data_IF_076616345753
#
_entry.id   IF_076616345753
#
_cell.length_a   1.000
_cell.length_b   1.000
_cell.length_c   1.000
_cell.angle_alpha   90.00
_cell.angle_beta   90.00
_cell.angle_gamma   90.00
#
_symmetry.space_group_name_H-M   'P 1'
#
loop_
_entity.id
_entity.type
_entity.pdbx_description
1 polymer ?
#
# COMPACT_ATOMS: atom_id res chain seq x y z
N UNK A 1 2.13 -7.02 -60.21
CA UNK A 1 3.04 -7.24 -59.23
C UNK A 1 3.34 -6.78 -58.47
N UNK A 2 4.33 -5.35 -59.15
CA UNK A 2 5.18 -4.53 -58.27
C UNK A 2 4.27 -3.25 -57.60
N UNK A 3 3.07 -3.30 -58.17
CA UNK A 3 2.54 -2.14 -57.11
C UNK A 3 1.64 -2.81 -56.07
N UNK A 4 1.76 -4.31 -55.89
CA UNK A 4 1.18 -4.70 -54.33
C UNK A 4 2.30 -4.68 -53.78
N UNK A 5 3.59 -4.74 -54.05
CA UNK A 5 5.18 -4.69 -53.13
C UNK A 5 5.24 -3.43 -53.01
N UNK A 6 5.09 -2.19 -53.51
CA UNK A 6 4.86 -1.06 -53.19
C UNK A 6 3.84 -1.12 -52.06
N UNK A 7 2.58 -1.47 -52.01
CA UNK A 7 1.30 -0.77 -51.49
C UNK A 7 1.85 -1.34 -49.83
N UNK A 8 2.48 -2.90 -49.65
CA UNK A 8 2.41 -3.34 -48.53
C UNK A 8 4.13 -3.06 -48.36
N UNK A 9 4.90 -2.29 -48.92
CA UNK A 9 5.63 -1.52 -48.43
C UNK A 9 5.76 -0.79 -47.95
N UNK A 10 4.64 0.12 -48.15
CA UNK A 10 3.92 1.32 -47.80
C UNK A 10 3.24 1.44 -46.37
N UNK A 11 2.41 0.08 -46.63
CA UNK A 11 1.90 -0.19 -45.01
C UNK A 11 2.84 -0.48 -43.83
N UNK A 12 3.39 -1.33 -44.08
CA UNK A 12 4.99 -1.48 -43.37
C UNK A 12 5.69 -0.55 -42.86
N UNK A 13 5.99 0.95 -43.71
CA UNK A 13 6.76 1.67 -43.26
C UNK A 13 6.03 2.47 -42.16
N UNK A 14 4.49 2.44 -42.80
CA UNK A 14 3.81 3.64 -41.75
C UNK A 14 3.35 2.87 -40.26
N UNK A 15 3.32 0.94 -40.25
CA UNK A 15 3.40 0.38 -39.22
C UNK A 15 4.46 0.60 -38.55
N UNK A 16 5.62 0.61 -39.20
CA UNK A 16 7.16 0.44 -38.35
C UNK A 16 7.13 2.24 -37.39
N UNK A 17 6.36 3.39 -38.01
CA UNK A 17 6.55 4.47 -37.51
C UNK A 17 5.95 4.48 -36.42
N UNK A 18 4.23 3.85 -36.36
CA UNK A 18 3.59 3.89 -35.24
C UNK A 18 4.58 3.06 -34.51
N UNK A 19 4.58 2.00 -34.27
CA UNK A 19 5.33 0.92 -33.81
C UNK A 19 6.45 1.59 -33.10
N UNK A 20 7.43 2.41 -33.53
CA UNK A 20 8.11 3.26 -33.09
C UNK A 20 7.96 4.64 -32.13
N UNK A 21 6.73 4.94 -32.20
CA UNK A 21 6.33 5.68 -31.55
C UNK A 21 5.69 5.20 -29.92
N UNK A 22 4.90 3.86 -30.20
CA UNK A 22 4.52 3.20 -29.38
C UNK A 22 5.45 2.79 -28.39
N UNK A 23 6.77 2.05 -28.86
CA UNK A 23 7.77 1.99 -27.98
C UNK A 23 8.53 3.06 -27.45
N UNK A 24 9.00 4.08 -27.92
CA UNK A 24 9.20 5.42 -27.08
C UNK A 24 8.39 6.08 -26.07
N UNK A 25 6.76 6.14 -26.39
CA UNK A 25 6.14 6.52 -25.42
C UNK A 25 5.89 5.60 -24.42
N UNK A 26 6.14 4.32 -24.65
CA UNK A 26 6.75 3.45 -23.42
C UNK A 26 7.39 3.37 -22.43
N UNK A 27 8.55 3.77 -23.21
CA UNK A 27 10.07 3.59 -22.52
C UNK A 27 10.03 5.21 -22.06
N UNK A 28 9.68 5.92 -22.35
CA UNK A 28 9.65 7.32 -21.77
C UNK A 28 8.80 7.32 -20.16
N UNK A 29 7.80 6.50 -20.02
CA UNK A 29 6.37 5.97 -19.04
C UNK A 29 7.47 5.33 -18.21
N UNK A 30 8.21 4.01 -18.47
CA UNK A 30 9.34 3.62 -17.84
C UNK A 30 10.11 3.95 -17.20
N UNK A 31 10.65 4.81 -17.99
CA UNK A 31 12.17 5.50 -17.14
C UNK A 31 11.92 6.43 -16.25
N UNK A 32 10.28 6.67 -16.53
CA UNK A 32 9.88 7.71 -15.61
C UNK A 32 9.21 7.03 -14.07
N UNK A 33 8.96 6.12 -13.97
CA UNK A 33 8.07 5.42 -12.93
C UNK A 33 9.74 4.81 -12.43
N UNK A 34 10.62 4.58 -13.05
CA UNK A 34 12.02 3.88 -12.74
C UNK A 34 12.56 5.08 -11.54
N UNK A 35 12.73 6.48 -12.21
CA UNK A 35 13.21 7.56 -11.46
C UNK A 35 12.36 7.48 -10.39
N UNK A 36 11.19 7.68 -9.95
CA UNK A 36 10.27 7.53 -9.13
C UNK A 36 10.12 6.56 -8.06
N UNK A 37 10.78 5.63 -8.77
CA UNK A 37 10.93 4.47 -7.94
C UNK A 37 12.00 4.62 -6.78
N UNK A 38 13.71 4.66 -7.51
CA UNK A 38 14.80 5.28 -6.97
C UNK A 38 14.34 6.13 -6.28
N UNK A 39 14.16 7.20 -6.48
CA UNK A 39 13.71 8.48 -5.53
C UNK A 39 12.94 7.87 -4.09
N UNK A 40 11.49 7.06 -4.22
CA UNK A 40 11.18 6.85 -3.46
C UNK A 40 11.79 6.03 -2.36
N UNK A 41 12.45 4.93 -3.09
CA UNK A 41 13.47 3.91 -2.17
C UNK A 41 14.38 5.14 -1.53
N UNK A 42 15.13 5.67 -2.22
CA UNK A 42 16.38 6.65 -1.49
C UNK A 42 15.58 7.34 -0.39
N UNK A 43 14.49 8.37 -0.27
CA UNK A 43 13.83 8.57 0.50
C UNK A 43 13.31 7.60 1.68
N UNK A 44 12.77 6.49 1.31
CA UNK A 44 12.38 5.51 2.70
C UNK A 44 13.10 4.94 3.42
N UNK A 45 14.43 4.35 2.71
CA UNK A 45 15.42 4.15 3.51
C UNK A 45 16.07 4.91 4.53
N UNK A 46 16.30 6.45 4.34
CA UNK A 46 17.19 7.52 4.79
C UNK A 46 16.17 8.46 5.34
N UNK A 47 14.85 8.28 6.00
CA UNK A 47 13.77 9.16 6.49
C UNK A 47 14.53 8.50 8.05
N UNK A 48 14.74 9.70 9.28
CA UNK A 48 15.39 9.58 10.09
C UNK A 48 14.43 8.82 11.52
N UNK A 49 12.68 8.81 10.56
CA UNK A 49 11.89 8.31 11.22
C UNK A 49 11.32 6.61 11.13
N UNK A 50 10.93 5.95 12.24
CA UNK A 50 10.32 4.37 11.27
C UNK A 50 9.40 4.63 10.31
N UNK A 51 9.41 3.77 10.01
CA UNK A 51 7.97 3.46 8.47
C UNK A 51 7.92 2.45 8.65
N UNK A 52 6.38 1.99 8.05
CA UNK A 52 5.66 1.24 8.32
C UNK A 52 4.99 1.36 6.61
N UNK A 53 5.42 0.18 5.40
CA UNK A 53 4.31 0.18 4.57
C UNK A 53 3.32 -0.74 4.34
N UNK A 54 2.46 -0.67 4.70
CA UNK A 54 0.44 -1.79 4.27
C UNK A 54 0.24 -1.60 3.03
N UNK A 55 -0.51 -2.41 2.67
CA UNK A 55 -1.29 -2.97 1.75
C UNK A 55 -2.71 -3.19 2.50
N UNK A 56 -3.85 -2.26 2.50
CA UNK A 56 -5.28 -2.39 3.08
C UNK A 56 -5.94 -2.37 1.88
N UNK A 57 -5.77 -3.04 0.58
CA UNK A 57 -6.71 -3.03 -0.55
C UNK A 57 -7.74 -4.38 -0.02
N UNK A 58 -7.04 -5.58 0.55
CA UNK A 58 -8.44 -6.45 0.79
C UNK A 58 -9.05 -5.93 2.12
N UNK A 59 -8.55 -4.84 2.78
CA UNK A 59 -9.15 -4.65 4.12
C UNK A 59 -10.37 -3.57 3.61
N UNK A 60 -10.09 -3.00 2.38
CA UNK A 60 -10.99 -2.12 1.58
C UNK A 60 -12.04 -2.55 1.02
N UNK A 61 -12.11 -3.91 0.68
CA UNK A 61 -12.92 -4.48 -0.42
C UNK A 61 -14.22 -5.42 1.12
N UNK A 62 -13.32 -5.42 2.57
CA UNK A 62 -14.33 -6.17 3.48
C UNK A 62 -15.14 -4.89 3.93
N UNK A 63 -14.29 -3.63 4.30
CA UNK A 63 -15.10 -2.57 4.76
C UNK A 63 -16.89 -2.24 3.42
N UNK A 64 -16.37 -2.12 2.55
CA UNK A 64 -16.62 -1.83 1.39
C UNK A 64 -17.67 -2.89 1.07
N UNK A 65 -17.60 -3.73 1.56
CA UNK A 65 -18.70 -5.10 1.79
C UNK A 65 -19.81 -4.77 2.60
N UNK A 66 -19.45 -4.21 3.69
CA UNK A 66 -20.90 -3.63 4.64
C UNK A 66 -21.99 -3.02 4.65
N UNK A 67 -23.10 -3.10 5.02
CA UNK A 67 -24.12 -2.60 4.75
C UNK A 67 -23.93 -0.70 5.06
N UNK A 68 -24.57 0.02 4.44
CA UNK A 68 -24.54 1.42 4.49
C UNK A 68 -24.91 1.80 6.17
N UNK A 69 -25.57 1.56 6.66
CA UNK A 69 -25.96 1.62 7.76
C UNK A 69 -25.16 1.82 9.14
N UNK A 70 -24.14 0.12 8.61
CA UNK A 70 -22.53 0.16 9.91
C UNK A 70 -22.06 1.57 9.44
N UNK A 71 -22.22 2.60 9.16
CA UNK A 71 -20.94 3.43 9.47
C UNK A 71 -21.04 4.47 10.96
N UNK A 72 -19.97 5.15 10.88
CA UNK A 72 -19.81 5.97 12.10
C UNK A 72 -20.09 5.58 13.57
N UNK A 73 -20.98 5.82 14.19
CA UNK A 73 -21.25 5.32 15.76
C UNK A 73 -21.47 3.58 15.58
N UNK A 74 -22.55 3.42 14.65
CA UNK A 74 -22.98 2.24 14.62
C UNK A 74 -21.77 1.59 14.39
N UNK A 75 -20.64 1.26 13.31
CA UNK A 75 -19.50 0.59 12.92
C UNK A 75 -18.93 0.21 14.39
N UNK A 76 -18.81 1.35 15.79
CA UNK A 76 -18.32 1.09 16.57
C UNK A 76 -18.86 -0.28 17.48
N UNK A 77 -19.84 0.11 17.65
CA UNK A 77 -20.62 -1.04 18.07
C UNK A 77 -20.89 -2.29 17.58
N UNK A 78 -21.07 -2.40 16.35
CA UNK A 78 -20.61 -3.56 15.16
C UNK A 78 -19.11 -4.25 15.45
N UNK A 79 -18.45 -3.11 15.85
CA UNK A 79 -17.06 -4.14 16.14
C UNK A 79 -17.34 -4.70 17.61
N UNK A 80 -17.62 -4.25 18.33
CA UNK A 80 -17.12 -4.38 19.53
C UNK A 80 -18.70 -6.07 19.85
N UNK A 81 -19.60 -5.45 18.91
CA UNK A 81 -19.88 -7.35 18.94
C UNK A 81 -19.69 -7.99 18.32
N UNK A 82 -18.81 -7.82 17.03
CA UNK A 82 -18.60 -8.79 16.17
C UNK A 82 -16.56 -8.98 16.69
N UNK A 83 -16.14 -9.42 17.26
CA UNK A 83 -14.87 -9.76 17.45
C UNK A 83 -14.21 -10.17 16.46
N UNK A 84 -14.95 -11.36 16.19
CA UNK A 84 -14.40 -12.01 14.51
C UNK A 84 -14.11 -11.20 13.09
N UNK A 85 -15.23 -10.36 13.35
CA UNK A 85 -15.06 -9.50 12.21
C UNK A 85 -13.90 -8.21 12.41
N UNK A 86 -13.04 -8.13 13.24
CA UNK A 86 -12.20 -7.35 14.10
C UNK A 86 -10.86 -8.00 13.37
N UNK A 87 -10.92 -9.41 14.00
CA UNK A 87 -9.92 -9.76 13.84
C UNK A 87 -9.48 -10.23 12.20
N UNK A 88 -10.88 -10.24 11.28
CA UNK A 88 -10.96 -10.29 9.80
C UNK A 88 -10.77 -8.72 9.25
N UNK A 89 -10.55 -8.23 9.67
CA UNK A 89 -9.94 -6.89 9.06
C UNK A 89 -8.53 -7.12 9.68
N UNK A 90 -8.22 -7.37 10.72
CA UNK A 90 -6.42 -7.14 10.95
C UNK A 90 -5.71 -7.77 9.91
N UNK A 91 -6.66 -9.06 9.94
CA UNK A 91 -6.02 -10.27 9.12
C UNK A 91 -5.91 -10.03 7.74
N UNK A 92 -6.46 -9.10 7.57
CA UNK A 92 -6.39 -8.57 5.83
C UNK A 92 -5.32 -7.39 5.57
N UNK A 93 -4.56 -7.15 6.38
CA UNK A 93 -3.94 -5.85 6.23
C UNK A 93 -2.64 -6.24 6.16
N UNK A 94 -2.20 -5.98 5.06
CA UNK A 94 -0.56 -6.72 4.52
C UNK A 94 0.46 -6.28 4.71
N UNK A 95 1.09 -5.85 5.78
CA UNK A 95 3.19 -5.27 5.65
C UNK A 95 3.65 -5.15 4.25
N UNK A 96 3.60 -4.25 3.45
CA UNK A 96 4.33 -5.05 2.35
C UNK A 96 5.96 -3.72 2.35
N UNK A 97 6.29 -3.13 3.28
CA UNK A 97 7.59 -2.54 2.93
C UNK A 97 7.90 -2.18 4.77
N UNK A 98 9.00 -2.28 5.22
CA UNK A 98 9.48 -1.39 5.99
C UNK A 98 11.41 -0.91 6.23
N UNK A 99 11.19 0.21 6.35
CA UNK A 99 12.60 0.99 6.97
C UNK A 99 13.41 0.15 7.77
N UNK A 100 14.79 0.70 8.05
CA UNK A 100 15.93 0.52 8.88
C UNK A 100 15.04 0.75 10.30
N UNK A 101 14.71 1.88 10.20
CA UNK A 101 14.43 2.83 11.63
C UNK A 101 13.43 1.59 12.10
N UNK A 102 12.62 1.72 11.18
CA UNK A 102 11.61 0.57 12.05
C UNK A 102 12.03 -1.01 12.56
N UNK A 103 13.12 -1.33 11.39
CA UNK A 103 14.19 -2.92 12.60
C UNK A 103 14.27 -2.36 13.54
N UNK A 104 15.28 -0.96 13.68
CA UNK A 104 16.19 -0.27 15.06
C UNK A 104 15.10 -0.02 15.99
N UNK A 105 13.96 0.15 15.70
CA UNK A 105 13.51 1.00 16.33
C UNK A 105 12.04 -0.30 17.15
N UNK A 106 12.10 -1.73 16.55
CA UNK A 106 11.48 -2.73 17.41
C UNK A 106 12.62 -3.48 17.93
N UNK A 107 13.75 -3.41 17.69
CA UNK A 107 15.02 -4.25 17.91
C UNK A 107 14.74 -5.58 17.52
N UNK A 108 14.52 -5.48 16.16
CA UNK A 108 14.52 -6.98 15.46
C UNK A 108 16.17 -7.17 14.96
N UNK A 109 16.11 -8.64 14.20
CA UNK A 109 17.32 -8.87 13.14
C UNK A 109 16.89 -8.15 11.62
N UNK A 110 15.91 -7.88 11.32
CA UNK A 110 15.66 -8.17 10.35
C UNK A 110 14.22 -7.51 9.92
N UNK A 111 13.87 -7.01 8.55
CA UNK A 111 12.86 -6.40 8.01
C UNK A 111 11.58 -8.01 8.10
N UNK A 112 12.24 -8.99 7.98
CA UNK A 112 11.28 -10.50 7.38
C UNK A 112 10.69 -10.91 8.66
N UNK A 113 11.73 -10.53 10.09
CA UNK A 113 11.23 -10.67 11.31
C UNK A 113 9.64 -9.66 11.61
N UNK A 114 9.89 -8.63 11.11
CA UNK A 114 8.78 -7.48 10.86
C UNK A 114 7.81 -7.99 10.34
N UNK A 115 7.75 -8.57 8.88
CA UNK A 115 6.59 -9.14 8.17
C UNK A 115 6.05 -9.90 8.82
N UNK A 116 6.90 -11.16 9.50
CA UNK A 116 5.79 -12.41 10.10
C UNK A 116 5.66 -11.92 11.53
N UNK A 117 5.62 -10.91 12.19
CA UNK A 117 5.62 -10.84 13.46
C UNK A 117 4.48 -9.49 13.52
N UNK A 118 4.11 -8.46 12.36
CA UNK A 118 3.99 -7.73 12.56
C UNK A 118 2.78 -7.13 13.10
N UNK A 119 1.82 -7.88 13.26
CA UNK A 119 0.41 -8.46 14.36
C UNK A 119 0.97 -8.02 15.95
N UNK A 120 1.95 -9.01 15.85
CA UNK A 120 2.71 -9.05 17.79
C UNK A 120 3.06 -7.54 17.64
N UNK A 121 3.98 -6.59 16.86
CA UNK A 121 4.38 -5.33 16.77
C UNK A 121 3.06 -4.51 16.89
N UNK A 122 2.45 -4.28 16.25
CA UNK A 122 1.40 -3.27 16.53
C UNK A 122 0.64 -3.41 17.85
N UNK A 123 0.51 -4.90 18.70
CA UNK A 123 -0.39 -4.67 20.08
C UNK A 123 0.86 -4.19 20.84
N UNK A 124 1.89 -4.43 20.33
CA UNK A 124 2.86 -3.82 21.58
C UNK A 124 3.26 -2.29 21.15
N UNK A 125 3.46 -1.65 20.20
CA UNK A 125 2.85 -0.34 19.77
C UNK A 125 1.96 0.00 20.70
N UNK A 126 0.81 -0.81 20.12
CA UNK A 126 -0.38 -0.43 20.70
C UNK A 126 -0.96 -0.54 21.95
N UNK A 127 -0.08 -1.14 22.86
CA UNK A 127 0.10 -1.66 24.03
C UNK A 127 0.04 -0.66 25.66
N UNK A 128 0.92 0.59 24.82
CA UNK A 128 1.12 1.96 26.07
C UNK A 128 -0.66 2.77 25.05
N UNK A 129 -1.54 2.41 24.83
CA UNK A 129 -2.54 3.03 24.25
C UNK A 129 -3.41 2.12 25.10
N UNK A 130 -4.40 2.40 25.74
CA UNK A 130 -5.35 1.44 26.64
C UNK A 130 -6.43 1.02 25.28
N UNK A 131 -7.48 0.05 25.84
CA UNK A 131 -8.46 -0.73 25.07
C UNK A 131 -9.54 0.44 24.33
N UNK A 132 -9.18 1.46 24.41
CA UNK A 132 -10.26 2.22 23.12
C UNK A 132 -9.52 2.45 21.36
N UNK A 133 -8.33 1.94 21.16
CA UNK A 133 -7.75 1.73 20.36
C UNK A 133 -7.96 0.62 19.12
N UNK A 134 -8.81 -0.44 18.95
CA UNK A 134 -9.39 -1.63 18.57
C UNK A 134 -10.35 -0.67 17.95
N UNK A 135 -11.14 -0.33 18.37
CA UNK A 135 -12.58 0.77 17.54
C UNK A 135 -11.97 1.72 17.21
N UNK A 136 -10.76 2.57 17.77
CA UNK A 136 -10.05 4.43 17.10
C UNK A 136 -9.15 3.53 15.79
N UNK A 137 -8.56 2.90 16.03
CA UNK A 137 -7.37 2.26 14.68
C UNK A 137 -8.36 1.87 13.85
N UNK A 138 -9.64 1.30 13.88
CA UNK A 138 -10.72 1.11 12.62
C UNK A 138 -11.40 1.94 12.15
N UNK A 139 -11.62 3.24 13.15
CA UNK A 139 -12.09 4.64 12.80
C UNK A 139 -11.32 5.39 12.15
N UNK A 140 -9.91 5.30 12.59
CA UNK A 140 -8.93 6.26 11.48
C UNK A 140 -8.91 5.36 10.62
N UNK A 141 -8.67 4.09 10.61
CA UNK A 141 -8.70 3.57 9.04
C UNK A 141 -9.63 3.28 8.05
N UNK A 142 -10.87 3.57 8.09
CA UNK A 142 -12.35 4.14 7.20
C UNK A 142 -12.12 5.79 7.22
N UNK A 143 -11.66 6.77 8.12
CA UNK A 143 -11.81 7.62 8.14
C UNK A 143 -10.98 8.49 7.20
N UNK A 144 -9.96 7.60 6.14
CA UNK A 144 -8.58 8.04 5.66
C UNK A 144 -9.37 8.01 3.83
N UNK A 145 -9.86 7.76 3.59
CA UNK A 145 -10.77 7.67 1.84
C UNK A 145 -9.57 8.76 0.93
N UNK A 146 -8.49 8.52 0.84
CA UNK A 146 -7.69 8.74 0.20
C UNK A 146 -6.21 8.37 0.28
N UNK A 147 -5.45 8.26 -0.78
CA UNK A 147 -4.18 7.64 -1.12
C UNK A 147 -3.55 7.21 0.65
N UNK A 148 -2.68 6.29 -0.13
CA UNK A 148 -1.31 5.30 0.47
C UNK A 148 -0.94 6.18 1.81
N UNK A 149 -2.02 5.59 2.94
CA UNK A 149 -1.15 5.58 4.45
C UNK A 149 0.14 5.04 5.15
N UNK A 150 1.01 5.75 4.60
CA UNK A 150 2.01 5.93 5.40
C UNK A 150 1.82 5.66 6.82
N UNK A 151 2.01 4.34 7.62
CA UNK A 151 1.83 4.67 8.96
C UNK A 151 2.78 5.16 9.93
N UNK A 152 2.35 6.60 9.72
CA UNK A 152 3.49 7.16 11.09
C UNK A 152 2.98 7.33 12.25
N UNK A 153 3.92 6.13 12.67
CA UNK A 153 3.86 5.78 14.03
C UNK A 153 5.23 6.85 14.89
N UNK A 154 5.16 7.92 14.51
CA UNK A 154 6.00 8.64 15.66
C UNK A 154 5.98 8.19 17.07
N UNK A 155 6.63 7.15 17.59
CA UNK A 155 7.14 7.32 18.72
C UNK A 155 8.56 7.79 19.06
N UNK A 156 8.17 9.39 19.28
CA UNK A 156 8.96 10.29 19.56
C UNK A 156 9.89 9.60 21.23
N UNK A 157 11.33 9.39 21.49
CA UNK A 157 11.82 8.88 22.91
C UNK A 157 11.63 10.56 23.54
#
# INVERSE_FOLDING_TARGET
MEEKVEERTRELLRSNEILREEIQEKNEARAALEKSQIRYMGLFEHLPVAIIEADYSQLKQILDSLPFDIQGDAFSDYAETHPDFVRLCFDSIQVIGVNQETVNLLRVESADAVYKNWKLFLVRITSRFSGEFCGRFVKNLIFTKSKSILGFTTIRG
#
